data_IF_713301652348
#
_entry.id   IF_713301652348
#
_cell.length_a   1.000
_cell.length_b   1.000
_cell.length_c   1.000
_cell.angle_alpha   90.00
_cell.angle_beta   90.00
_cell.angle_gamma   90.00
#
_symmetry.space_group_name_H-M   'P 1'
#
loop_
_entity.id
_entity.type
_entity.pdbx_description
1 polymer ?
#
# COMPACT_ATOMS: atom_id res chain seq x y z
N UNK A 1 -2.97 -40.36 2.11
CA UNK A 1 -2.04 -40.70 1.16
C UNK A 1 -2.03 -42.40 1.23
N UNK A 2 -2.06 -42.86 1.96
CA UNK A 2 -1.61 -44.97 1.68
C UNK A 2 -3.41 -45.26 2.14
N UNK A 3 -4.75 -44.55 1.58
CA UNK A 3 -5.84 -45.26 1.84
C UNK A 3 -6.07 -45.94 0.69
N UNK A 4 -7.21 -46.94 0.82
CA UNK A 4 -7.28 -48.41 -0.02
C UNK A 4 -7.42 -47.59 -1.81
N UNK A 5 -8.33 -46.60 -1.50
CA UNK A 5 -9.02 -46.10 -2.70
C UNK A 5 -7.45 -45.63 -3.81
N UNK A 6 -5.74 -45.16 -3.17
CA UNK A 6 -5.26 -44.50 -3.48
C UNK A 6 -3.99 -45.52 -4.35
N UNK A 7 -4.53 -47.10 -3.78
CA UNK A 7 -3.32 -48.34 -4.33
C UNK A 7 -2.78 -47.95 -5.36
N UNK A 8 -4.17 -47.82 -6.35
CA UNK A 8 -3.37 -48.18 -8.00
C UNK A 8 -2.52 -47.25 -8.37
N UNK A 9 -2.34 -46.03 -7.44
CA UNK A 9 -1.47 -44.53 -7.15
C UNK A 9 0.11 -45.43 -6.83
N UNK A 10 0.19 -46.42 -6.22
CA UNK A 10 0.87 -46.71 -5.01
C UNK A 10 1.86 -47.66 -6.24
N UNK A 11 3.08 -47.08 -6.91
CA UNK A 11 3.94 -48.18 -7.77
C UNK A 11 5.09 -48.43 -6.64
N UNK A 12 5.63 -49.10 -5.74
CA UNK A 12 6.75 -48.94 -4.97
C UNK A 12 7.74 -50.11 -5.86
N UNK A 13 8.87 -49.39 -5.93
CA UNK A 13 9.95 -50.19 -6.19
C UNK A 13 10.68 -50.94 -5.69
N UNK A 14 10.91 -50.68 -4.45
CA UNK A 14 11.32 -51.82 -2.81
C UNK A 14 10.28 -51.12 -1.75
N UNK A 15 9.60 -51.39 -1.91
CA UNK A 15 8.45 -51.50 -0.83
C UNK A 15 8.02 -50.12 -0.02
N UNK A 16 9.04 -49.47 0.10
CA UNK A 16 9.21 -47.98 0.61
C UNK A 16 9.71 -47.23 0.05
N UNK A 17 9.78 -46.79 -1.29
CA UNK A 17 10.10 -45.92 -2.33
C UNK A 17 8.55 -45.85 -3.24
N UNK A 18 8.31 -44.28 -3.43
CA UNK A 18 6.97 -43.81 -4.15
C UNK A 18 7.57 -43.28 -5.02
N UNK A 19 7.40 -42.85 -6.56
CA UNK A 19 7.64 -42.09 -7.38
C UNK A 19 6.50 -40.94 -7.94
N UNK A 20 6.75 -39.86 -7.03
CA UNK A 20 5.25 -38.66 -7.67
C UNK A 20 5.93 -37.94 -8.82
N UNK A 21 5.02 -37.76 -10.25
CA UNK A 21 5.54 -37.10 -11.27
C UNK A 21 4.82 -35.63 -10.53
N UNK A 22 4.82 -35.03 -9.69
CA UNK A 22 3.95 -33.71 -9.08
C UNK A 22 5.01 -32.35 -8.89
N UNK A 23 4.33 -31.29 -8.21
CA UNK A 23 5.18 -30.51 -8.49
C UNK A 23 5.83 -30.40 -7.16
N UNK A 24 7.21 -30.98 -6.46
CA UNK A 24 8.13 -30.66 -5.10
C UNK A 24 7.67 -29.44 -4.61
N UNK A 25 7.11 -28.26 -4.76
CA UNK A 25 7.22 -27.48 -3.93
C UNK A 25 5.42 -27.35 -3.74
N UNK A 26 4.47 -28.23 -4.54
CA UNK A 26 3.14 -28.32 -3.93
C UNK A 26 3.10 -29.26 -3.28
N UNK A 27 4.14 -30.29 -3.55
CA UNK A 27 3.92 -31.51 -2.73
C UNK A 27 4.70 -31.38 -0.87
N UNK A 28 5.37 -30.23 -1.21
CA UNK A 28 5.61 -29.80 0.58
C UNK A 28 4.74 -29.27 1.17
N UNK A 29 3.18 -28.73 0.90
CA UNK A 29 2.48 -28.39 1.66
C UNK A 29 0.97 -29.38 1.72
N UNK A 30 0.99 -30.76 0.91
CA UNK A 30 1.01 -31.91 0.92
C UNK A 30 1.02 -32.15 1.92
N UNK A 31 2.30 -32.65 2.55
CA UNK A 31 3.39 -33.11 3.15
C UNK A 31 3.18 -32.24 4.39
N UNK A 32 3.25 -31.42 5.00
CA UNK A 32 3.16 -30.62 5.66
C UNK A 32 1.21 -30.33 6.36
N UNK A 33 0.61 -31.07 5.56
CA UNK A 33 -1.14 -31.16 6.16
C UNK A 33 -0.84 -32.81 6.61
N UNK A 34 -0.17 -33.84 6.16
CA UNK A 34 -0.15 -35.36 6.70
C UNK A 34 0.64 -34.86 7.73
N UNK A 35 1.62 -34.47 7.68
CA UNK A 35 2.48 -34.20 9.32
C UNK A 35 1.56 -33.17 10.19
N UNK A 36 0.82 -32.24 9.93
CA UNK A 36 -0.05 -31.16 11.23
C UNK A 36 -1.14 -31.16 11.00
N UNK A 37 -1.71 -31.81 10.13
CA UNK A 37 -3.21 -31.84 9.79
C UNK A 37 -3.70 -30.36 9.58
N UNK A 38 -3.10 -29.37 9.29
CA UNK A 38 -2.99 -27.99 8.37
C UNK A 38 -2.67 -27.80 7.49
N UNK A 39 -2.89 -26.86 6.74
CA UNK A 39 -1.57 -26.68 5.27
C UNK A 39 -1.40 -25.23 5.74
N UNK A 40 -0.27 -24.81 5.94
CA UNK A 40 0.11 -23.83 5.70
C UNK A 40 -0.06 -22.57 5.03
N UNK A 41 -0.78 -21.85 5.17
CA UNK A 41 -1.03 -20.51 4.20
C UNK A 41 -0.61 -19.56 4.43
N UNK A 42 -1.08 -18.57 3.39
CA UNK A 42 0.38 -17.73 3.31
C UNK A 42 -0.07 -16.48 4.11
N UNK A 43 -0.92 -16.45 5.03
CA UNK A 43 -1.48 -15.19 6.00
C UNK A 43 -0.63 -15.66 7.64
N UNK A 44 -0.01 -16.76 8.01
CA UNK A 44 0.86 -16.48 8.58
C UNK A 44 2.21 -16.47 8.52
N UNK A 45 2.70 -16.15 6.96
CA UNK A 45 3.98 -16.03 6.66
C UNK A 45 4.28 -14.24 7.02
N UNK A 46 4.06 -13.89 8.58
CA UNK A 46 4.23 -12.62 8.49
C UNK A 46 6.16 -12.29 8.52
N UNK A 47 5.90 -11.79 7.54
CA UNK A 47 7.77 -10.88 6.91
C UNK A 47 9.05 -11.55 7.95
N UNK A 48 8.87 -12.95 8.08
CA UNK A 48 10.28 -13.33 8.23
C UNK A 48 10.27 -14.88 8.06
N UNK A 49 10.28 -14.94 6.57
CA UNK A 49 11.64 -16.43 6.75
C UNK A 49 12.12 -16.40 4.60
N UNK A 50 12.44 -16.66 4.63
CA UNK A 50 13.68 -16.76 3.20
C UNK A 50 12.98 -18.24 2.46
N UNK A 51 11.73 -18.49 2.47
CA UNK A 51 11.07 -19.93 2.04
C UNK A 51 9.52 -19.53 1.80
N UNK A 52 9.23 -18.90 1.03
CA UNK A 52 7.65 -18.65 0.37
C UNK A 52 8.21 -19.17 -1.03
N UNK A 53 7.53 -19.89 -0.68
CA UNK A 53 7.82 -20.86 -2.24
C UNK A 53 6.19 -20.96 -3.03
N UNK A 54 5.86 -19.66 -3.44
CA UNK A 54 5.17 -19.51 -3.64
C UNK A 54 4.42 -20.23 -5.06
N UNK A 55 3.48 -21.43 -4.38
CA UNK A 55 3.16 -22.14 -5.56
C UNK A 55 1.46 -21.37 -5.72
N UNK A 56 1.15 -20.85 -6.94
CA UNK A 56 0.44 -20.30 -6.97
C UNK A 56 -1.24 -21.26 -6.38
N UNK A 57 -2.06 -20.60 -5.76
CA UNK A 57 -3.74 -20.89 -5.35
C UNK A 57 -3.96 -21.89 -5.56
N UNK A 58 -4.02 -21.32 -7.17
CA UNK A 58 -4.95 -22.38 -8.14
C UNK A 58 -4.16 -24.34 -8.10
N UNK A 59 -3.15 -23.50 -8.07
CA UNK A 59 -1.98 -25.19 -8.56
C UNK A 59 -2.08 -25.93 -6.84
N UNK A 60 -1.96 -25.02 -5.89
CA UNK A 60 -2.42 -26.13 -4.81
C UNK A 60 -3.87 -26.47 -4.62
N UNK A 61 -4.94 -26.13 -4.73
CA UNK A 61 -5.81 -26.42 -4.85
C UNK A 61 -5.81 -27.58 -5.63
N UNK A 62 -5.86 -27.71 -6.57
CA UNK A 62 -5.36 -28.99 -7.84
C UNK A 62 -5.04 -29.61 -7.09
N UNK A 63 -3.26 -29.13 -6.86
CA UNK A 63 -2.82 -30.83 -5.68
C UNK A 63 -3.56 -31.34 -4.83
N UNK A 64 -4.11 -30.28 -3.87
CA UNK A 64 -5.15 -30.61 -2.85
C UNK A 64 -6.61 -32.08 -3.28
N UNK A 65 -7.02 -31.42 -4.51
CA UNK A 65 -8.13 -32.15 -5.04
C UNK A 65 -7.44 -33.50 -5.46
N UNK A 66 -6.71 -33.59 -6.17
CA UNK A 66 -5.25 -35.02 -6.65
C UNK A 66 -5.78 -35.72 -4.98
N UNK A 67 -4.46 -35.25 -4.45
CA UNK A 67 -4.53 -36.30 -3.15
C UNK A 67 -5.61 -36.24 -1.77
N UNK A 68 -6.86 -35.65 -2.48
CA UNK A 68 -8.32 -35.88 -1.80
C UNK A 68 -7.78 -35.59 -0.32
N UNK A 69 -6.90 -34.18 -0.18
CA UNK A 69 -7.13 -33.89 0.79
C UNK A 69 -8.41 -33.19 1.24
N UNK A 70 -8.99 -33.44 2.66
CA UNK A 70 -10.48 -32.05 2.73
C UNK A 70 -9.50 -30.91 2.74
N UNK A 71 -10.31 -29.76 1.87
CA UNK A 71 -9.88 -28.60 1.96
C UNK A 71 -10.74 -28.00 3.55
N UNK A 72 -9.68 -27.68 4.14
CA UNK A 72 -9.94 -26.81 5.40
C UNK A 72 -11.31 -26.09 4.83
N UNK A 73 -12.10 -26.47 6.18
CA UNK A 73 -13.58 -25.40 5.80
C UNK A 73 -12.48 -24.37 5.20
N UNK A 74 -13.57 -23.35 4.45
CA UNK A 74 -13.35 -21.99 3.90
C UNK A 74 -13.71 -21.36 5.61
N UNK A 75 -12.82 -21.45 5.78
CA UNK A 75 -12.45 -20.09 7.13
C UNK A 75 -12.62 -18.91 5.82
N UNK A 76 -13.75 -18.69 5.91
CA UNK A 76 -14.23 -17.52 5.19
C UNK A 76 -13.06 -16.44 6.02
N UNK A 77 -12.18 -15.99 5.23
CA UNK A 77 -11.64 -15.17 6.05
C UNK A 77 -12.54 -13.88 6.08
N UNK A 78 -12.26 -13.28 7.61
CA UNK A 78 -13.60 -12.96 7.75
C UNK A 78 -14.03 -11.39 6.46
N UNK A 79 -15.21 -12.05 5.90
CA UNK A 79 -15.55 -10.98 4.89
C UNK A 79 -15.61 -9.81 5.63
N UNK A 80 -14.54 -8.73 5.53
CA UNK A 80 -14.50 -7.62 6.03
C UNK A 80 -15.07 -7.09 5.05
N UNK A 81 -16.38 -7.00 4.74
CA UNK A 81 -17.19 -6.64 3.93
C UNK A 81 -16.86 -5.06 4.53
N UNK A 82 -15.99 -4.61 3.60
CA UNK A 82 -15.83 -3.20 4.34
C UNK A 82 -17.05 -2.39 4.24
N UNK A 83 -17.45 -2.08 4.84
CA UNK A 83 -18.96 -1.48 5.11
C UNK A 83 -19.06 0.21 4.32
N UNK A 84 -19.64 0.40 3.53
CA UNK A 84 -19.75 1.13 2.51
C UNK A 84 -19.31 2.78 4.44
N UNK A 85 -19.89 2.56 4.89
CA UNK A 85 -19.99 3.33 6.24
C UNK A 85 -18.17 3.42 6.69
N UNK A 86 -17.30 2.36 6.72
CA UNK A 86 -15.44 2.09 6.95
C UNK A 86 -15.35 3.05 5.86
N UNK A 87 -15.72 2.47 4.60
CA UNK A 87 -15.06 3.42 3.47
C UNK A 87 -15.06 4.29 3.74
N UNK A 88 -16.59 5.03 3.65
CA UNK A 88 -16.21 6.65 4.00
C UNK A 88 -15.65 7.59 5.18
N UNK A 89 -15.36 6.49 5.73
CA UNK A 89 -14.70 7.10 7.62
C UNK A 89 -13.15 7.07 6.67
N UNK A 90 -12.70 5.95 6.11
CA UNK A 90 -11.47 6.30 5.87
C UNK A 90 -11.16 7.39 4.78
N UNK A 91 -12.47 7.73 4.26
CA UNK A 91 -11.82 8.88 3.48
C UNK A 91 -12.18 10.19 3.95
N UNK A 92 -12.79 10.03 4.82
CA UNK A 92 -13.16 11.29 5.83
C UNK A 92 -11.61 11.51 6.44
N UNK A 93 -11.40 10.54 6.98
CA UNK A 93 -10.22 10.63 7.76
C UNK A 93 -8.83 10.83 6.80
N UNK A 94 -8.72 10.37 5.66
CA UNK A 94 -8.05 10.85 4.49
C UNK A 94 -7.70 12.58 4.27
N UNK A 95 -9.21 12.72 4.23
CA UNK A 95 -9.10 14.16 3.99
C UNK A 95 -8.93 14.93 5.50
N UNK A 96 -9.49 14.95 6.43
CA UNK A 96 -8.85 15.28 7.32
C UNK A 96 -6.94 15.54 7.64
N UNK A 97 -6.52 14.20 7.11
CA UNK A 97 -5.18 13.85 7.38
C UNK A 97 -4.89 15.51 6.14
N UNK A 98 -5.27 15.51 5.35
CA UNK A 98 -4.92 16.69 3.69
C UNK A 98 -4.90 18.19 4.72
N UNK A 99 -5.70 18.33 5.61
CA UNK A 99 -6.28 19.57 6.40
C UNK A 99 -5.15 19.71 7.19
N UNK A 100 -4.92 18.92 7.91
CA UNK A 100 -4.11 19.02 9.02
C UNK A 100 -2.83 19.04 8.25
N UNK A 101 -1.97 18.28 7.70
CA UNK A 101 -0.99 18.60 6.54
C UNK A 101 -0.90 20.06 6.18
N UNK A 102 -2.22 20.82 5.82
CA UNK A 102 -2.52 21.78 5.13
C UNK A 102 -1.90 23.11 5.99
N UNK A 103 -2.23 22.56 6.97
CA UNK A 103 -2.35 23.66 8.51
C UNK A 103 -0.92 23.50 9.06
N UNK A 104 -0.08 22.65 9.06
CA UNK A 104 1.35 22.47 9.33
C UNK A 104 2.65 23.09 8.66
N UNK A 105 1.68 23.04 7.01
CA UNK A 105 2.54 23.99 6.10
C UNK A 105 2.32 25.29 6.16
N UNK A 106 1.23 25.87 6.45
CA UNK A 106 0.55 27.37 6.87
C UNK A 106 1.67 27.51 8.14
N UNK A 107 1.61 26.93 9.12
CA UNK A 107 2.57 27.47 10.17
C UNK A 107 4.37 27.71 10.00
N UNK A 108 4.24 27.15 8.66
CA UNK A 108 5.57 26.79 8.22
C UNK A 108 5.72 28.31 7.44
N UNK A 109 4.63 28.98 6.55
CA UNK A 109 4.85 30.10 5.61
C UNK A 109 4.62 29.11 4.52
N UNK A 110 4.23 27.84 4.62
CA UNK A 110 4.60 27.61 2.57
C UNK A 110 2.78 27.24 2.47
N UNK A 111 2.56 28.48 0.92
CA UNK A 111 1.56 27.88 0.29
C UNK A 111 1.20 26.94 -0.71
N UNK A 112 2.34 26.19 -0.66
CA UNK A 112 2.37 24.94 -1.47
C UNK A 112 2.94 23.78 -0.89
N UNK A 113 2.04 22.21 -0.77
CA UNK A 113 1.98 21.23 -0.71
C UNK A 113 1.78 20.32 -1.27
N UNK A 114 3.10 19.54 -1.95
CA UNK A 114 2.97 18.94 -2.87
C UNK A 114 3.27 16.93 -1.95
N UNK A 115 2.20 16.25 -2.14
CA UNK A 115 2.46 15.00 -1.31
C UNK A 115 2.33 13.68 -2.64
N UNK A 116 3.36 12.90 -2.51
CA UNK A 116 3.80 11.47 -3.90
C UNK A 116 3.35 10.38 -2.94
N UNK A 117 2.30 9.44 -3.45
CA UNK A 117 2.04 8.21 -3.46
C UNK A 117 2.36 7.42 -4.55
N UNK A 118 2.61 6.29 -3.93
CA UNK A 118 3.32 5.18 -4.74
C UNK A 118 2.81 3.23 -4.56
N UNK A 119 2.50 2.74 -5.80
CA UNK A 119 1.45 1.36 -5.65
C UNK A 119 2.55 0.76 -5.11
N UNK A 120 3.49 0.88 -4.90
CA UNK A 120 4.45 -0.39 -4.74
C UNK A 120 5.52 -0.49 -3.31
N UNK A 121 5.79 0.82 -3.15
CA UNK A 121 7.23 1.06 -2.55
C UNK A 121 6.79 1.99 -1.73
N UNK A 122 7.20 2.01 0.16
CA UNK A 122 7.03 3.01 0.80
C UNK A 122 8.15 3.90 0.64
N UNK A 123 9.38 3.48 -0.09
CA UNK A 123 10.59 4.57 -0.48
C UNK A 123 10.33 5.65 -1.43
N UNK A 124 9.42 5.54 -2.03
CA UNK A 124 9.09 6.58 -2.98
C UNK A 124 7.78 7.67 -2.52
N UNK A 125 7.32 7.25 -1.10
CA UNK A 125 6.23 8.23 -0.29
C UNK A 125 7.06 9.71 -0.44
N UNK A 126 6.94 10.72 -0.61
CA UNK A 126 7.30 12.22 -0.47
C UNK A 126 6.50 13.30 -0.26
N UNK A 127 6.63 14.02 0.76
CA UNK A 127 5.91 15.11 0.83
C UNK A 127 6.90 16.20 0.64
N UNK A 128 6.77 17.22 -0.29
CA UNK A 128 7.23 18.60 -0.18
C UNK A 128 6.63 19.95 0.13
N UNK A 129 6.66 20.69 0.56
CA UNK A 129 8.18 20.65 1.19
C UNK A 129 8.43 19.67 2.71
N UNK A 130 9.55 19.61 2.65
CA UNK A 130 10.45 18.57 3.86
C UNK A 130 9.42 18.68 5.53
N UNK A 131 8.68 18.63 5.79
CA UNK A 131 7.59 18.97 6.99
C UNK A 131 7.82 18.02 7.75
N UNK A 132 8.24 17.75 8.91
CA UNK A 132 8.56 16.48 9.66
C UNK A 132 6.72 16.16 10.09
N UNK A 133 6.40 17.31 10.79
CA UNK A 133 5.13 17.27 11.28
C UNK A 133 4.38 16.28 10.03
N UNK A 134 4.00 17.34 8.79
CA UNK A 134 3.55 16.37 7.99
C UNK A 134 3.36 15.03 7.35
N UNK A 135 4.68 15.27 7.15
CA UNK A 135 4.80 13.37 6.94
C UNK A 135 4.68 12.81 8.15
N UNK A 136 4.90 12.80 9.29
CA UNK A 136 4.41 12.04 10.45
C UNK A 136 2.97 11.88 9.99
N UNK A 137 2.47 12.74 9.80
CA UNK A 137 0.16 12.47 9.72
C UNK A 137 0.14 11.93 8.45
N UNK A 138 0.70 11.89 6.78
CA UNK A 138 0.66 11.27 5.93
C UNK A 138 1.25 10.61 5.89
N UNK A 139 2.50 9.29 6.84
CA UNK A 139 3.02 8.10 6.73
C UNK A 139 1.73 7.00 6.67
N UNK A 140 1.09 7.07 7.73
CA UNK A 140 -0.13 5.92 7.87
C UNK A 140 -0.89 5.70 6.57
N UNK A 141 -1.37 6.87 5.76
CA UNK A 141 -1.51 7.12 4.27
C UNK A 141 -0.79 6.80 2.93
N UNK A 142 0.59 6.09 3.29
CA UNK A 142 1.35 6.26 2.72
C UNK A 142 1.03 4.92 1.21
N UNK A 143 0.63 3.55 1.65
CA UNK A 143 0.27 3.02 1.01
C UNK A 143 -1.15 3.03 0.38
N UNK A 144 -2.11 3.44 0.72
CA UNK A 144 -3.83 3.64 0.69
C UNK A 144 -3.97 4.74 0.03
N UNK A 145 -3.21 5.79 0.48
CA UNK A 145 -3.21 7.34 -0.61
C UNK A 145 -3.78 6.94 -1.86
N UNK A 146 -2.23 6.62 -1.82
CA UNK A 146 -2.34 6.13 -4.02
C UNK A 146 -3.44 5.14 -3.80
N UNK A 147 -4.13 4.04 -3.48
CA UNK A 147 -5.38 3.44 -3.98
C UNK A 147 -6.58 4.63 -3.85
N UNK A 148 -7.13 5.44 -2.65
CA UNK A 148 -7.82 6.19 -2.75
C UNK A 148 -7.75 7.30 -3.37
N UNK A 149 -6.63 7.85 -3.78
CA UNK A 149 -6.46 8.49 -5.17
C UNK A 149 -6.87 8.34 -6.67
N UNK A 150 -6.56 6.93 -6.66
CA UNK A 150 -6.78 6.18 -8.09
C UNK A 150 -8.27 6.34 -8.23
N UNK A 151 -8.98 5.87 -7.31
CA UNK A 151 -10.32 5.67 -7.06
C UNK A 151 -11.17 6.93 -7.06
N UNK A 152 -10.83 8.22 -6.50
CA UNK A 152 -11.51 9.33 -6.13
C UNK A 152 -10.49 10.20 -6.34
N UNK A 153 -10.70 10.36 -8.14
CA UNK A 153 -10.17 11.45 -8.47
C UNK A 153 -10.38 12.88 -8.61
N UNK A 154 -12.03 12.68 -8.39
CA UNK A 154 -13.05 13.71 -7.70
C UNK A 154 -12.77 14.86 -6.65
N UNK A 155 -11.31 13.66 -5.77
CA UNK A 155 -11.53 14.54 -4.54
C UNK A 155 -10.84 15.83 -4.60
N UNK A 156 -9.90 16.17 -5.68
CA UNK A 156 -9.40 16.95 -6.03
C UNK A 156 -10.04 18.08 -5.90
N UNK A 157 -11.63 18.17 -7.12
CA UNK A 157 -12.70 19.37 -7.41
C UNK A 157 -12.98 19.46 -5.51
N UNK A 158 -13.72 18.34 -4.97
CA UNK A 158 -14.28 18.29 -3.72
C UNK A 158 -13.58 19.05 -2.43
N UNK A 159 -11.64 18.76 -2.82
CA UNK A 159 -10.61 20.12 -2.06
C UNK A 159 -10.68 21.52 -2.07
N UNK A 160 -11.33 21.79 -3.15
CA UNK A 160 -11.32 23.10 -3.71
C UNK A 160 -12.81 23.93 -3.41
N UNK A 161 -13.56 23.15 -3.13
CA UNK A 161 -14.99 23.61 -2.44
C UNK A 161 -14.30 23.89 -0.88
N UNK A 162 -13.19 24.12 -0.29
CA UNK A 162 -13.28 24.48 1.36
C UNK A 162 -12.09 25.74 0.92
N UNK A 163 -12.91 26.95 1.11
CA UNK A 163 -12.46 28.07 1.42
C UNK A 163 -10.86 28.32 1.74
N UNK A 164 -10.37 27.08 2.18
CA UNK A 164 -8.68 27.07 3.00
C UNK A 164 -8.24 26.71 1.51
N UNK A 165 -8.41 26.43 0.43
CA UNK A 165 -7.96 26.13 -0.64
C UNK A 165 -7.90 26.57 -1.56
N UNK A 166 -6.57 26.82 -2.52
CA UNK A 166 -6.86 27.69 -3.63
C UNK A 166 -7.02 27.41 -5.05
N UNK A 167 -6.36 25.96 -4.88
CA UNK A 167 -5.86 25.09 -5.94
C UNK A 167 -5.63 23.61 -5.18
N UNK A 168 -6.04 22.67 -5.97
CA UNK A 168 -5.81 21.38 -6.26
C UNK A 168 -5.69 20.70 -7.22
N UNK A 169 -4.53 19.70 -7.61
CA UNK A 169 -4.65 18.57 -8.57
C UNK A 169 -4.11 17.48 -8.39
N UNK A 170 -4.20 16.28 -9.05
CA UNK A 170 -3.62 15.13 -9.06
C UNK A 170 -2.69 14.59 -10.03
N UNK A 171 -1.74 14.74 -10.27
CA UNK A 171 -0.71 14.55 -11.23
C UNK A 171 0.05 12.76 -11.42
N UNK A 172 0.12 12.51 -12.50
CA UNK A 172 0.39 10.67 -13.10
C UNK A 172 1.92 11.36 -13.20
N UNK A 173 2.76 10.34 -12.51
CA UNK A 173 4.21 10.15 -12.68
C UNK A 173 4.55 9.59 -13.81
N UNK A 174 5.49 10.32 -14.66
CA UNK A 174 6.11 9.53 -15.81
C UNK A 174 7.77 9.78 -15.72
N UNK A 175 8.31 8.38 -16.36
CA UNK A 175 10.11 8.27 -16.83
C UNK A 175 10.05 7.94 -18.16
N UNK A 176 10.63 8.68 -18.62
CA UNK A 176 11.14 8.77 -19.98
C UNK A 176 11.87 7.45 -20.14
N UNK A 177 11.61 6.76 -20.94
CA UNK A 177 12.38 5.78 -21.25
C UNK A 177 13.05 4.94 -22.40
N UNK A 178 14.07 5.23 -23.33
CA UNK A 178 14.59 4.95 -24.89
C UNK A 178 13.66 5.70 -25.28
N UNK A 179 13.35 7.18 -25.22
CA UNK A 179 12.58 7.95 -26.27
C UNK A 179 10.91 7.31 -26.03
N UNK A 180 10.52 6.88 -25.51
CA UNK A 180 8.97 6.23 -24.77
C UNK A 180 8.75 7.33 -23.50
N UNK A 181 7.71 7.25 -22.94
CA UNK A 181 7.19 8.03 -21.90
C UNK A 181 6.31 6.11 -21.15
N UNK A 182 7.02 6.17 -19.90
CA UNK A 182 6.09 5.00 -19.08
C UNK A 182 5.54 5.78 -18.12
N UNK A 183 4.35 5.64 -17.78
CA UNK A 183 3.31 5.70 -16.83
C UNK A 183 3.73 5.05 -15.65
N UNK A 184 4.41 6.00 -14.31
CA UNK A 184 4.78 5.42 -13.14
C UNK A 184 3.38 5.49 -12.65
N UNK A 185 3.42 3.78 -10.95
CA UNK A 185 2.46 3.82 -10.49
C UNK A 185 2.36 4.52 -9.53
N UNK A 186 2.71 5.99 -9.60
CA UNK A 186 2.72 7.33 -8.73
C UNK A 186 1.47 8.22 -9.00
N UNK A 187 1.32 8.46 -7.95
CA UNK A 187 0.02 9.76 -7.74
C UNK A 187 0.79 11.02 -6.91
N UNK A 188 0.85 12.15 -7.85
CA UNK A 188 1.27 13.20 -6.86
C UNK A 188 0.27 14.68 -6.58
N UNK A 189 -0.45 14.09 -5.56
CA UNK A 189 -1.59 15.06 -4.80
C UNK A 189 -0.84 16.46 -4.61
N UNK A 190 -1.38 17.83 -5.90
CA UNK A 190 -0.85 19.10 -5.12
C UNK A 190 -1.80 19.96 -4.58
N UNK A 191 -1.78 20.48 -3.16
CA UNK A 191 -2.79 21.43 -3.03
C UNK A 191 -1.76 22.71 -2.57
N UNK A 192 -2.34 23.89 -2.73
CA UNK A 192 -1.98 24.89 -2.79
C UNK A 192 -3.29 25.90 -2.08
N UNK A 193 -2.77 26.96 -0.95
CA UNK A 193 -3.92 27.47 -0.61
C UNK A 193 -3.12 28.86 -0.38
N UNK A 194 -4.25 29.99 -0.12
CA UNK A 194 -4.08 31.50 0.04
C UNK A 194 -2.73 31.64 1.20
N UNK A 195 -1.64 32.06 0.97
CA UNK A 195 -1.42 32.82 2.19
C UNK A 195 -1.27 33.82 2.32
N UNK A 196 -2.23 34.43 3.09
CA UNK A 196 -2.59 35.41 3.93
C UNK A 196 -1.59 36.58 4.01
N UNK A 197 -2.01 37.00 3.24
CA UNK A 197 -1.04 39.12 2.90
C UNK A 197 -0.51 39.39 4.17
N UNK A 198 -1.09 39.41 5.28
CA UNK A 198 -0.56 39.31 6.32
C UNK A 198 0.48 38.57 7.00
N UNK A 199 0.54 37.87 6.84
CA UNK A 199 1.90 36.72 7.12
C UNK A 199 3.29 36.90 5.86
N UNK A 200 2.73 37.02 5.41
CA UNK A 200 3.96 37.55 3.79
C UNK A 200 4.83 38.59 4.21
N UNK A 201 4.14 39.77 4.75
CA UNK A 201 4.21 40.78 5.29
C UNK A 201 5.39 40.84 6.42
N UNK A 202 4.67 40.04 7.62
CA UNK A 202 5.55 39.44 8.32
C UNK A 202 6.75 39.12 8.10
N UNK A 203 7.04 38.08 7.06
CA UNK A 203 7.97 37.40 6.47
C UNK A 203 9.13 38.60 6.16
N UNK A 204 8.71 39.50 5.39
CA UNK A 204 9.20 40.41 4.71
C UNK A 204 9.67 41.37 5.85
N UNK A 205 8.99 41.80 6.97
CA UNK A 205 9.57 42.48 7.99
C UNK A 205 10.43 42.01 8.92
N UNK A 206 10.67 40.49 9.30
CA UNK A 206 11.44 39.80 10.10
C UNK A 206 12.97 39.59 9.32
N UNK A 207 12.99 39.48 7.83
CA UNK A 207 14.22 40.06 7.14
C UNK A 207 15.03 40.97 6.82
N UNK A 208 13.95 42.20 6.91
CA UNK A 208 14.60 43.62 7.47
C UNK A 208 15.38 44.35 8.92
N UNK A 209 14.66 43.30 9.69
CA UNK A 209 15.03 43.57 10.95
C UNK A 209 16.44 42.93 11.24
N UNK A 210 16.74 41.94 11.10
CA UNK A 210 18.57 41.14 10.68
C UNK A 210 19.22 41.97 10.07
N UNK A 211 19.11 43.00 9.13
CA UNK A 211 20.15 43.31 8.51
C UNK A 211 20.89 45.09 9.50
N UNK A 212 20.44 44.89 10.78
CA UNK A 212 21.10 46.21 11.33
C UNK A 212 22.07 45.84 12.35
N UNK A 213 22.54 44.45 12.78
CA UNK A 213 23.14 44.26 14.19
C UNK A 213 24.82 43.94 13.82
N UNK A 214 25.03 44.08 12.44
CA UNK A 214 26.40 44.13 11.56
C UNK A 214 27.43 44.96 11.37
N UNK A 215 27.25 46.37 12.05
CA UNK A 215 28.58 47.12 11.64
C UNK A 215 28.65 48.17 12.82
N UNK A 216 29.34 47.91 13.86
CA UNK A 216 30.13 48.86 14.45
C UNK A 216 31.11 48.20 15.23
#
# INVERSE_FOLDING_TARGET
MFQERNRDMLHPSNGNEYFFDRDGRAFYYIMEYYRKGTVPYYDDCGQSMHHCNLVPRTQLEGELDFFQIPKPPVIEAPSITVTEEYAAQLLNNFIDMLKKVLREAHSQLYSRVSMTFVSKSFEDFAIAPGIESAIRLATPYAFSGYRILRNFPELSEHLKEDSSISDCYIQKGFRRVNSSLEVLDRLTLTIISPLNLEMEVIKEMSYLGRSVEGGN
#
